data_IF_042222413583
#
_entry.id   IF_042222413583
#
_cell.length_a   1.000
_cell.length_b   1.000
_cell.length_c   1.000
_cell.angle_alpha   90.00
_cell.angle_beta   90.00
_cell.angle_gamma   90.00
#
_symmetry.space_group_name_H-M   'P 1'
#
loop_
_entity.id
_entity.type
_entity.pdbx_description
1 polymer ?
#
# COMPACT_ATOMS: atom_id res chain seq x y z
N UNK A 1 -25.59 -14.00 -1.66
CA UNK A 1 -24.90 -13.48 -1.20
C UNK A 1 -24.48 -13.32 -1.46
N UNK A 2 -24.14 -13.50 -1.65
CA UNK A 2 -24.10 -12.98 -1.41
C UNK A 2 -23.72 -12.55 -0.78
N UNK A 3 -23.47 -12.70 -0.70
CA UNK A 3 -23.09 -12.96 -0.78
C UNK A 3 -22.06 -12.40 -0.76
N UNK A 4 -22.13 -12.66 -0.97
CA UNK A 4 -21.44 -12.59 -0.42
C UNK A 4 -20.60 -12.37 -0.65
N UNK A 5 -21.06 -12.31 -0.83
CA UNK A 5 -20.50 -12.01 -1.03
C UNK A 5 -20.12 -11.64 -0.84
N UNK A 6 -20.02 -11.80 -0.45
CA UNK A 6 -19.68 -11.92 -0.41
C UNK A 6 -18.98 -11.53 -0.43
N UNK A 7 -18.79 -11.71 0.24
CA UNK A 7 -18.13 -10.88 0.95
C UNK A 7 -17.33 -10.94 0.69
N UNK A 8 -17.30 -11.44 0.52
CA UNK A 8 -16.55 -11.14 1.03
C UNK A 8 -15.52 -10.79 0.24
N UNK A 9 -15.16 -10.88 0.36
CA UNK A 9 -14.67 -10.36 -0.84
C UNK A 9 -15.11 -8.97 -1.25
N UNK A 10 -15.62 -8.60 -0.06
CA UNK A 10 -16.09 -7.00 -0.18
C UNK A 10 -15.01 -6.27 -0.20
N UNK A 11 -14.31 -6.17 0.81
CA UNK A 11 -13.17 -5.41 0.89
C UNK A 11 -12.34 -4.92 0.04
N UNK A 12 -12.02 -6.16 -0.99
CA UNK A 12 -11.70 -5.66 -2.03
C UNK A 12 -11.81 -5.10 -3.21
N UNK A 13 -12.81 -4.86 -2.70
CA UNK A 13 -13.75 -3.76 -3.76
C UNK A 13 -13.14 -2.14 -3.39
N UNK A 14 -12.95 -2.17 -1.98
CA UNK A 14 -12.29 -0.61 -1.67
C UNK A 14 -10.98 -0.67 -1.96
N UNK A 15 -10.47 -0.24 -2.99
CA UNK A 15 -9.32 0.10 -3.77
C UNK A 15 -9.53 1.44 -4.52
N UNK A 16 -8.42 1.98 -4.38
CA UNK A 16 -8.48 3.15 -5.39
C UNK A 16 -7.02 3.59 -5.84
N UNK A 17 -7.71 4.27 -6.60
CA UNK A 17 -6.48 4.87 -7.95
C UNK A 17 -6.03 6.22 -7.42
N UNK A 18 -4.97 6.02 -6.93
CA UNK A 18 -4.08 7.19 -6.63
C UNK A 18 -2.98 7.44 -7.32
N UNK A 19 -2.62 8.66 -7.19
CA UNK A 19 -1.23 8.96 -7.83
C UNK A 19 -0.55 9.80 -6.12
N UNK A 20 0.52 9.50 -6.02
CA UNK A 20 0.88 10.10 -4.36
C UNK A 20 2.18 9.38 -4.53
N UNK A 21 3.38 10.08 -3.99
CA UNK A 21 4.53 9.98 -3.93
C UNK A 21 5.01 9.74 -2.54
N UNK A 22 5.47 8.98 -1.80
CA UNK A 22 5.78 8.35 -0.44
C UNK A 22 7.10 7.50 -0.57
N UNK A 23 7.33 7.28 0.52
CA UNK A 23 9.01 6.96 0.51
C UNK A 23 8.88 5.54 1.63
N UNK A 24 9.88 4.63 1.22
CA UNK A 24 10.09 3.35 1.25
C UNK A 24 11.51 2.93 1.53
N UNK A 25 11.01 1.72 2.54
CA UNK A 25 12.44 1.81 3.16
C UNK A 25 12.65 0.06 3.68
N UNK A 26 13.99 -0.60 3.67
CA UNK A 26 13.87 -1.94 4.44
C UNK A 26 14.98 -1.63 5.25
N UNK A 27 15.21 -2.36 6.59
CA UNK A 27 15.65 -2.36 7.83
C UNK A 27 16.35 -0.84 7.51
N UNK A 28 17.69 -0.73 7.85
CA UNK A 28 18.08 0.61 7.62
C UNK A 28 18.91 1.49 6.27
N UNK A 29 18.19 0.66 5.39
CA UNK A 29 18.65 1.06 4.04
C UNK A 29 18.32 2.68 3.73
N UNK A 30 18.51 3.75 3.33
CA UNK A 30 17.93 4.39 2.85
C UNK A 30 16.21 5.10 2.74
N UNK A 31 15.70 5.64 2.67
CA UNK A 31 14.40 5.87 2.41
C UNK A 31 14.80 6.32 0.99
N UNK A 32 13.56 5.65 -0.01
CA UNK A 32 13.33 5.92 -1.49
C UNK A 32 12.09 6.12 -1.95
N UNK A 33 11.68 7.20 -2.81
CA UNK A 33 10.57 7.70 -3.16
C UNK A 33 9.89 6.54 -4.24
N UNK A 34 8.92 6.77 -3.96
CA UNK A 34 8.05 5.54 -4.87
C UNK A 34 6.58 6.35 -4.99
N UNK A 35 5.96 5.65 -5.76
CA UNK A 35 4.63 6.58 -6.40
C UNK A 35 3.36 5.73 -5.89
N UNK A 36 2.76 5.43 -5.43
CA UNK A 36 1.90 4.31 -4.79
C UNK A 36 0.55 4.74 -5.71
N UNK A 37 0.08 3.95 -6.88
CA UNK A 37 -0.70 3.79 -7.76
C UNK A 37 -2.18 3.29 -7.36
N UNK A 38 -2.04 2.36 -6.31
CA UNK A 38 -3.07 1.32 -5.80
C UNK A 38 -3.03 1.21 -4.50
N UNK A 39 -4.44 1.43 -3.76
CA UNK A 39 -4.38 1.12 -2.48
C UNK A 39 -5.39 0.60 -2.08
N UNK A 40 -5.62 0.11 -1.06
CA UNK A 40 -6.54 -0.56 -0.36
C UNK A 40 -6.21 -0.22 0.85
N UNK A 41 -7.80 -0.61 2.54
CA UNK A 41 -7.04 -0.58 3.31
C UNK A 41 -6.35 -1.84 3.56
N UNK A 42 -6.28 -2.72 3.07
CA UNK A 42 -5.14 -4.26 3.69
C UNK A 42 -3.66 -3.82 2.75
N UNK A 43 -3.73 -3.37 2.04
CA UNK A 43 -2.31 -3.25 1.26
C UNK A 43 -2.41 -2.12 -0.05
N UNK A 44 -0.97 -2.29 -0.57
CA UNK A 44 -1.06 -1.17 -1.81
C UNK A 44 -0.07 -1.89 -3.01
N UNK A 45 0.48 -1.48 -4.04
CA UNK A 45 0.58 -1.61 -5.10
C UNK A 45 1.75 -0.49 -5.82
N UNK A 46 3.09 -1.04 -5.83
CA UNK A 46 4.55 -0.15 -6.26
C UNK A 46 5.23 -0.94 -7.05
N UNK A 47 5.81 0.12 -7.76
CA UNK A 47 6.84 -0.42 -8.61
C UNK A 47 8.14 -1.34 -8.01
N UNK A 48 8.33 -2.31 -8.31
CA UNK A 48 9.63 -3.18 -7.70
C UNK A 48 10.37 -2.45 -7.53
N UNK A 49 11.31 -2.11 -6.64
CA UNK A 49 12.44 -1.68 -6.47
C UNK A 49 13.78 -2.60 -6.47
N UNK A 50 14.89 -2.24 -7.29
CA UNK A 50 16.21 -3.01 -7.23
C UNK A 50 16.39 -2.59 -5.82
N UNK A 51 16.93 -4.06 -5.85
CA UNK A 51 17.73 -4.11 -4.07
C UNK A 51 16.32 -4.64 -2.65
N UNK A 52 15.58 -4.71 -3.30
CA UNK A 52 14.45 -5.32 -2.27
C UNK A 52 14.50 -6.97 -2.33
N UNK A 53 14.35 -6.82 -0.95
CA UNK A 53 14.26 -8.67 -0.35
C UNK A 53 12.92 -9.36 0.10
N UNK A 54 12.26 -10.15 -0.72
CA UNK A 54 10.40 -9.96 -0.52
C UNK A 54 10.46 -10.71 0.76
N UNK A 55 11.71 -10.95 1.46
CA UNK A 55 11.44 -11.76 3.14
C UNK A 55 11.64 -10.63 4.08
N UNK A 56 11.87 -9.28 3.88
CA UNK A 56 12.59 -8.40 4.35
C UNK A 56 11.12 -7.75 4.84
N UNK A 57 10.36 -7.47 5.81
CA UNK A 57 9.40 -6.17 5.85
C UNK A 57 9.19 -5.14 5.27
N UNK A 58 9.12 -4.09 4.85
CA UNK A 58 9.27 -2.73 3.98
C UNK A 58 8.00 -1.68 4.90
N UNK A 59 8.71 -0.74 5.15
CA UNK A 59 8.11 0.33 5.80
C UNK A 59 7.73 1.36 4.46
N UNK A 60 6.69 2.00 4.53
CA UNK A 60 6.88 3.45 3.85
C UNK A 60 5.76 4.33 4.89
N UNK A 61 6.18 4.89 4.10
CA UNK A 61 5.92 6.88 4.84
C UNK A 61 5.11 7.22 3.66
N UNK A 62 3.90 7.61 4.62
CA UNK A 62 3.11 8.43 3.15
C UNK A 62 2.84 9.55 4.03
N UNK A 63 3.35 10.48 2.51
CA UNK A 63 2.96 12.26 3.99
C UNK A 63 1.96 12.47 4.37
N UNK A 64 1.85 13.07 5.37
CA UNK A 64 0.88 13.46 6.98
C UNK A 64 0.44 12.61 7.52
N UNK A 65 1.25 11.40 6.98
CA UNK A 65 0.65 9.66 7.60
C UNK A 65 1.79 9.14 8.74
N UNK A 66 1.56 8.16 9.73
CA UNK A 66 3.25 7.53 10.75
C UNK A 66 3.46 6.54 9.54
N UNK A 67 5.02 6.26 9.86
CA UNK A 67 5.46 4.96 8.96
C UNK A 67 4.24 3.92 9.39
N UNK A 68 4.28 3.01 8.40
CA UNK A 68 3.58 1.84 8.17
C UNK A 68 4.34 0.84 7.59
N UNK A 69 3.93 -0.36 8.08
CA UNK A 69 4.58 -1.45 8.50
C UNK A 69 4.11 -2.72 6.98
N UNK A 70 4.45 -2.89 6.33
CA UNK A 70 4.26 -4.12 5.54
C UNK A 70 4.88 -5.14 4.65
N UNK A 71 4.24 -6.30 4.03
CA UNK A 71 5.06 -7.34 3.96
C UNK A 71 4.91 -7.35 2.36
N UNK A 72 5.87 -7.95 1.61
CA UNK A 72 5.75 -7.87 0.08
C UNK A 72 5.33 -9.53 0.25
N UNK A 73 3.74 -9.16 -0.69
CA UNK A 73 3.09 -10.27 -0.72
C UNK A 73 3.16 -10.90 -2.42
N UNK A 74 4.13 -10.12 -3.19
CA UNK A 74 3.91 -10.91 -4.37
C UNK A 74 4.88 -9.85 -5.32
N UNK A 75 5.27 -10.43 -6.37
CA UNK A 75 6.26 -9.48 -7.60
C UNK A 75 5.58 -9.83 -9.05
N UNK A 76 5.61 -9.36 -9.70
CA UNK A 76 4.86 -9.62 -11.52
C UNK A 76 6.00 -8.91 -11.89
N UNK A 77 6.60 -9.05 -12.87
CA UNK A 77 7.26 -7.89 -13.84
C UNK A 77 7.90 -6.90 -13.02
N UNK A 78 7.38 -5.52 -12.99
CA UNK A 78 8.18 -4.18 -12.53
C UNK A 78 7.62 -4.12 -11.54
N UNK A 79 5.73 -4.84 -10.81
CA UNK A 79 5.14 -4.06 -9.92
C UNK A 79 4.97 -5.51 -8.26
N UNK A 80 5.24 -4.56 -7.73
CA UNK A 80 5.15 -5.53 -5.86
C UNK A 80 4.20 -5.33 -5.46
N UNK A 81 3.42 -6.34 -5.10
CA UNK A 81 1.72 -5.89 -3.75
C UNK A 81 2.61 -6.26 -2.80
N UNK A 82 1.88 -5.64 -1.92
CA UNK A 82 1.99 -5.22 -0.37
C UNK A 82 0.80 -5.26 0.30
N UNK A 83 1.18 -5.92 2.05
CA UNK A 83 -0.11 -5.76 2.73
C UNK A 83 0.78 -5.36 3.89
N UNK A 84 -0.46 -4.34 4.20
CA UNK A 84 0.02 -3.80 5.75
C UNK A 84 -0.30 -4.82 6.63
N UNK A 85 1.15 -4.71 7.83
CA UNK A 85 1.12 -5.44 8.49
C UNK A 85 -0.25 -5.23 9.55
N UNK A 86 -0.77 -4.31 9.83
CA UNK A 86 -2.18 -4.07 10.23
C UNK A 86 -3.06 -2.99 9.63
N UNK A 87 -4.49 -4.00 9.02
CA UNK A 87 -5.02 -2.84 8.04
C UNK A 87 -5.42 -1.73 8.72
N UNK A 88 -5.60 -0.95 7.69
CA UNK A 88 -5.75 0.82 7.77
C UNK A 88 -7.56 0.46 8.19
N UNK A 89 -7.47 1.53 9.04
CA UNK A 89 -9.19 1.91 9.64
C UNK A 89 -9.80 2.49 8.28
N UNK A 90 -10.98 2.03 8.05
CA UNK A 90 -11.17 2.91 6.63
C UNK A 90 -11.54 3.94 6.45
N UNK A 91 -11.54 4.94 8.16
CA UNK A 91 -11.26 6.32 7.74
C UNK A 91 -10.10 6.76 7.36
N UNK A 92 -9.43 5.92 7.72
CA UNK A 92 -8.09 6.48 7.80
C UNK A 92 -7.19 6.24 5.80
N UNK A 93 -8.04 4.95 5.89
CA UNK A 93 -7.72 4.88 4.12
C UNK A 93 -8.00 5.94 3.18
N UNK A 94 -10.11 6.26 3.55
CA UNK A 94 -10.07 7.97 2.67
C UNK A 94 -9.79 8.88 3.03
N UNK A 95 -8.78 8.97 4.37
CA UNK A 95 -8.09 10.21 4.32
C UNK A 95 -7.16 10.02 3.42
N UNK A 96 -6.30 9.31 3.16
CA UNK A 96 -5.18 8.93 2.23
C UNK A 96 -5.87 9.34 0.89
N UNK A 97 -6.97 8.70 0.39
CA UNK A 97 -7.56 8.66 -0.99
C UNK A 97 -7.34 9.94 -1.34
N UNK A 98 -8.25 10.76 -0.43
CA UNK A 98 -8.64 11.82 -0.51
C UNK A 98 -7.77 13.17 -0.68
N UNK A 99 -6.66 12.89 0.14
CA UNK A 99 -5.41 13.93 -0.16
C UNK A 99 -4.86 13.84 -1.35
N UNK A 100 -4.70 12.55 -1.98
CA UNK A 100 -3.90 11.64 -2.99
C UNK A 100 -4.64 12.37 -4.64
N UNK A 101 -6.44 12.59 -3.99
CA UNK A 101 -6.72 13.36 -5.25
C UNK A 101 -6.92 14.42 -5.35
N UNK A 102 -6.85 15.54 -4.08
CA UNK A 102 -7.36 16.68 -4.22
C UNK A 102 -5.97 17.29 -4.86
N UNK A 103 -4.75 16.97 -5.14
CA UNK A 103 -3.34 17.82 -5.81
C UNK A 103 -4.15 18.23 -6.95
#
# INVERSE_FOLDING_TARGET
>A
MFPGDTGCTRENKVRANVTLLCEVRQGTRPWKPVRLDDISPSGFRIAWLPGCHKDTPLRIRIPGMQVLTADIRWQKGDTMGCEFTSPLHIAVFEHIVRRARVS
#
